data_IF_913248753139
#
_entry.id   IF_913248753139
#
_cell.length_a   1.000
_cell.length_b   1.000
_cell.length_c   1.000
_cell.angle_alpha   90.00
_cell.angle_beta   90.00
_cell.angle_gamma   90.00
#
_symmetry.space_group_name_H-M   'P 1'
#
loop_
_entity.id
_entity.type
_entity.pdbx_description
1 polymer ?
#
# COMPACT_ATOMS: atom_id res chain seq x y z
N UNK A 1 29.56 68.26 -9.26
CA UNK A 1 29.54 66.59 -9.26
C UNK A 1 28.14 65.80 -10.01
N UNK A 2 27.77 65.52 -11.04
CA UNK A 2 28.30 65.36 -12.08
C UNK A 2 29.22 63.14 -12.22
N UNK A 3 28.39 62.25 -12.35
CA UNK A 3 28.19 61.10 -12.73
C UNK A 3 27.43 60.72 -12.93
N UNK A 4 26.37 60.84 -13.53
CA UNK A 4 25.05 60.79 -14.39
C UNK A 4 24.80 60.53 -15.89
N UNK A 5 25.96 60.89 -16.50
CA UNK A 5 25.76 61.50 -17.53
C UNK A 5 26.84 61.00 -19.24
N UNK A 6 27.36 60.07 -18.55
CA UNK A 6 28.30 58.90 -19.22
C UNK A 6 27.56 57.49 -19.93
N UNK A 7 26.54 57.10 -19.27
CA UNK A 7 26.72 55.15 -19.58
C UNK A 7 25.04 55.95 -20.77
N UNK A 8 24.62 57.07 -20.99
CA UNK A 8 23.22 57.03 -22.31
C UNK A 8 23.73 57.25 -23.20
N UNK A 9 25.41 57.65 -23.89
CA UNK A 9 25.89 57.52 -24.97
C UNK A 9 26.07 56.62 -25.82
N UNK A 10 26.72 55.62 -25.16
CA UNK A 10 27.19 53.96 -25.88
C UNK A 10 26.49 52.97 -26.28
N UNK A 11 24.91 53.20 -25.53
CA UNK A 11 24.13 52.33 -26.57
C UNK A 11 23.25 52.60 -27.69
N UNK A 12 23.65 54.23 -28.02
CA UNK A 12 22.89 54.72 -29.46
C UNK A 12 24.06 54.30 -30.99
N UNK A 13 25.49 54.44 -29.99
CA UNK A 13 26.38 53.60 -31.11
C UNK A 13 26.14 52.56 -31.86
N UNK A 14 25.93 51.77 -30.95
CA UNK A 14 26.09 50.30 -31.37
C UNK A 14 24.54 49.94 -32.26
N UNK A 15 23.39 50.49 -32.02
CA UNK A 15 22.37 50.50 -33.14
C UNK A 15 22.26 51.00 -34.18
N UNK A 16 22.89 52.05 -34.77
CA UNK A 16 23.34 52.50 -35.57
C UNK A 16 24.15 51.92 -36.52
N UNK A 17 24.87 51.09 -36.19
CA UNK A 17 25.82 50.03 -37.07
C UNK A 17 25.43 48.90 -37.46
N UNK A 18 24.15 47.99 -36.30
CA UNK A 18 23.35 47.09 -37.06
C UNK A 18 22.31 47.46 -38.06
N UNK A 19 22.06 49.01 -37.91
CA UNK A 19 21.43 49.24 -39.32
C UNK A 19 21.34 49.61 -40.71
N UNK A 20 22.95 50.04 -40.31
CA UNK A 20 23.72 50.23 -41.85
C UNK A 20 24.41 48.87 -42.30
N UNK A 21 24.73 47.74 -41.53
CA UNK A 21 24.83 46.37 -42.22
C UNK A 21 23.88 45.78 -42.81
N UNK A 22 22.75 46.05 -42.30
CA UNK A 22 21.43 45.41 -43.33
C UNK A 22 20.83 46.23 -44.51
N UNK A 23 21.13 47.37 -44.66
CA UNK A 23 20.96 47.94 -45.77
C UNK A 23 21.78 47.86 -46.75
N UNK A 24 23.15 47.37 -46.50
CA UNK A 24 24.43 47.02 -47.44
C UNK A 24 24.14 45.63 -47.86
N UNK A 25 23.61 44.62 -47.16
CA UNK A 25 23.43 43.42 -47.73
C UNK A 25 21.96 43.29 -48.69
N UNK A 26 21.35 44.16 -48.91
CA UNK A 26 19.74 44.57 -50.12
C UNK A 26 20.38 45.12 -51.07
N UNK A 27 21.60 45.98 -51.28
CA UNK A 27 22.19 46.03 -52.86
C UNK A 27 22.94 45.50 -53.41
N UNK A 28 22.86 44.39 -53.34
CA UNK A 28 24.69 43.37 -54.08
C UNK A 28 23.39 42.70 -54.85
N UNK A 29 22.27 42.17 -54.57
CA UNK A 29 21.88 40.93 -55.22
C UNK A 29 20.99 41.60 -56.06
N UNK A 30 20.88 42.54 -56.98
CA UNK A 30 20.43 42.68 -58.34
C UNK A 30 21.26 43.32 -59.48
N UNK A 31 22.12 42.12 -60.02
CA UNK A 31 23.18 41.74 -61.27
C UNK A 31 23.47 41.20 -61.07
N UNK A 32 23.04 39.73 -61.56
CA UNK A 32 23.64 38.41 -62.24
C UNK A 32 23.03 37.89 -63.46
N UNK A 33 22.49 38.30 -64.32
CA UNK A 33 21.61 37.12 -64.82
C UNK A 33 22.70 37.25 -66.22
N UNK A 34 22.96 36.04 -66.44
CA UNK A 34 23.47 35.69 -67.86
C UNK A 34 24.75 33.75 -67.33
N UNK A 35 24.55 33.02 -67.44
CA UNK A 35 24.93 31.88 -68.32
C UNK A 35 24.29 30.63 -68.16
N UNK A 36 24.80 29.60 -69.35
CA UNK A 36 24.16 29.75 -70.65
C UNK A 36 22.84 28.07 -70.95
N UNK A 37 22.10 27.85 -72.38
CA UNK A 37 21.16 27.25 -72.57
C UNK A 37 21.94 25.81 -72.98
N UNK A 38 21.15 24.88 -72.21
CA UNK A 38 21.31 23.40 -72.83
C UNK A 38 20.75 23.05 -74.03
N UNK A 39 21.86 22.99 -75.49
CA UNK A 39 21.56 22.73 -76.22
C UNK A 39 20.64 21.23 -76.85
N UNK A 40 19.66 21.15 -76.49
CA UNK A 40 18.63 20.01 -76.72
C UNK A 40 17.25 20.61 -77.14
N UNK A 41 17.34 20.86 -78.13
CA UNK A 41 15.59 21.31 -79.04
C UNK A 41 15.24 19.69 -79.84
N UNK A 42 13.81 19.80 -79.42
CA UNK A 42 13.10 18.82 -79.63
C UNK A 42 12.22 19.83 -80.89
N UNK A 43 12.11 19.04 -82.06
CA UNK A 43 11.11 19.93 -83.29
C UNK A 43 9.79 20.43 -83.04
N UNK A 44 9.41 21.30 -83.99
CA UNK A 44 7.82 21.53 -84.25
C UNK A 44 7.26 20.79 -85.04
N UNK A 45 6.17 20.34 -84.25
CA UNK A 45 4.95 19.95 -85.01
C UNK A 45 3.66 20.05 -84.34
N UNK A 46 2.45 20.65 -85.08
CA UNK A 46 1.27 20.96 -84.78
C UNK A 46 0.87 22.22 -83.97
N UNK A 47 1.03 23.56 -84.71
CA UNK A 47 0.55 24.65 -85.08
C UNK A 47 -0.96 24.18 -85.66
N UNK A 48 -2.01 23.84 -84.22
CA UNK A 48 -3.62 23.83 -84.49
C UNK A 48 -4.11 24.25 -83.65
N UNK A 49 -4.67 25.94 -83.92
CA UNK A 49 -5.88 26.63 -84.13
C UNK A 49 -5.94 27.13 -81.66
N UNK A 50 -6.37 28.26 -81.93
CA UNK A 50 -6.99 29.17 -80.64
C UNK A 50 -7.63 28.86 -80.55
N UNK A 51 -8.67 28.49 -79.96
CA UNK A 51 -10.25 29.28 -79.52
C UNK A 51 -10.24 30.04 -78.03
N UNK A 52 -10.40 31.01 -77.90
CA UNK A 52 -10.75 31.71 -77.00
C UNK A 52 -10.73 31.19 -75.45
N UNK A 53 -9.87 32.53 -74.60
CA UNK A 53 -9.70 32.22 -73.46
C UNK A 53 -11.02 32.15 -72.69
N UNK A 54 -11.22 31.13 -71.50
CA UNK A 54 -12.15 31.27 -70.66
C UNK A 54 -11.83 32.13 -68.82
N UNK A 55 -12.70 33.12 -68.99
CA UNK A 55 -13.14 32.90 -67.23
C UNK A 55 -11.88 32.85 -66.48
N UNK A 56 -11.51 33.74 -65.48
CA UNK A 56 -10.44 33.54 -64.32
C UNK A 56 -11.31 32.74 -63.27
N UNK A 57 -9.77 31.56 -63.15
CA UNK A 57 -9.93 30.56 -61.99
C UNK A 57 -9.84 31.56 -60.67
N UNK A 58 -10.89 31.88 -60.26
CA UNK A 58 -11.15 32.16 -58.74
C UNK A 58 -10.07 31.45 -57.99
N UNK A 59 -9.58 31.77 -57.02
CA UNK A 59 -8.22 31.06 -55.98
C UNK A 59 -9.49 30.68 -55.15
N UNK A 60 -9.64 29.30 -55.25
CA UNK A 60 -10.22 28.82 -54.04
C UNK A 60 -9.74 28.79 -53.10
N UNK A 61 -10.10 29.75 -51.90
CA UNK A 61 -9.37 29.57 -50.46
C UNK A 61 -8.92 27.67 -50.36
N UNK A 62 -7.40 27.18 -49.86
CA UNK A 62 -7.22 26.00 -49.36
C UNK A 62 -7.71 25.95 -47.65
N UNK A 63 -9.13 25.08 -48.00
CA UNK A 63 -10.11 25.17 -46.55
C UNK A 63 -8.46 23.89 -45.75
N UNK A 64 -8.30 24.68 -44.92
CA UNK A 64 -7.53 23.91 -44.01
C UNK A 64 -8.42 23.11 -43.11
N UNK A 65 -8.43 21.67 -43.34
CA UNK A 65 -9.35 20.62 -42.33
C UNK A 65 -8.38 20.45 -41.45
N UNK A 66 -9.01 21.22 -40.28
CA UNK A 66 -8.31 20.79 -38.83
C UNK A 66 -9.32 19.74 -39.15
N UNK A 67 -8.12 18.60 -38.81
CA UNK A 67 -8.65 16.76 -38.08
C UNK A 67 -9.79 17.48 -36.73
N UNK A 68 -11.10 17.52 -36.80
CA UNK A 68 -11.34 17.45 -35.70
C UNK A 68 -12.36 16.29 -35.84
N UNK A 69 -11.79 15.80 -34.85
CA UNK A 69 -12.23 14.41 -34.07
C UNK A 69 -13.73 14.78 -33.78
N UNK A 70 -14.78 15.34 -34.08
CA UNK A 70 -15.08 16.24 -33.44
C UNK A 70 -16.41 16.05 -35.19
N UNK A 71 -16.28 15.59 -36.14
CA UNK A 71 -17.02 15.08 -37.00
C UNK A 71 -17.74 14.48 -37.20
N UNK A 72 -18.00 13.55 -36.15
CA UNK A 72 -19.11 12.27 -36.02
C UNK A 72 -19.41 12.37 -34.65
N UNK A 73 -20.50 13.08 -33.88
CA UNK A 73 -21.28 12.73 -32.66
C UNK A 73 -21.53 11.38 -32.16
N UNK A 74 -21.49 10.57 -33.11
CA UNK A 74 -22.34 8.72 -32.58
C UNK A 74 -20.88 8.43 -32.45
N UNK A 75 -19.63 8.49 -33.01
CA UNK A 75 -18.34 7.86 -33.06
C UNK A 75 -17.51 8.47 -31.61
N UNK A 76 -17.52 9.47 -31.61
CA UNK A 76 -17.07 10.24 -30.44
C UNK A 76 -17.61 9.60 -28.89
N UNK A 77 -19.18 9.82 -29.01
CA UNK A 77 -20.46 9.41 -27.95
C UNK A 77 -19.93 7.71 -27.93
N UNK A 78 -19.79 7.26 -28.97
CA UNK A 78 -19.36 5.50 -28.61
C UNK A 78 -18.03 5.52 -28.21
N UNK A 79 -16.89 5.72 -28.35
CA UNK A 79 -15.56 5.90 -28.11
C UNK A 79 -15.48 6.25 -26.60
N UNK A 80 -16.82 7.73 -26.00
CA UNK A 80 -16.00 8.16 -24.79
C UNK A 80 -16.97 6.75 -23.74
N UNK A 81 -18.46 6.46 -23.86
CA UNK A 81 -19.14 5.87 -23.65
C UNK A 81 -18.43 4.40 -23.18
N UNK A 82 -17.36 3.84 -24.50
CA UNK A 82 -16.95 2.54 -24.23
C UNK A 82 -15.39 2.75 -23.15
N UNK A 83 -14.87 4.00 -23.63
CA UNK A 83 -13.76 4.56 -22.50
C UNK A 83 -14.11 4.74 -21.04
N UNK A 84 -15.36 5.38 -20.77
CA UNK A 84 -16.13 5.47 -18.99
C UNK A 84 -16.24 3.60 -18.92
N UNK A 85 -16.90 3.28 -19.67
CA UNK A 85 -17.24 1.63 -19.16
C UNK A 85 -16.64 0.63 -19.05
N UNK A 86 -15.54 0.85 -19.42
CA UNK A 86 -14.15 0.35 -19.14
C UNK A 86 -13.31 0.92 -18.05
N UNK A 87 -13.31 2.14 -18.07
CA UNK A 87 -12.70 2.88 -16.56
C UNK A 87 -13.93 2.23 -15.80
N UNK A 88 -14.88 2.46 -15.92
CA UNK A 88 -15.51 1.82 -14.52
C UNK A 88 -15.61 0.36 -14.16
N UNK A 89 -15.50 -0.29 -14.90
CA UNK A 89 -14.89 -1.61 -14.75
C UNK A 89 -13.74 -2.23 -14.46
N UNK A 90 -13.03 -1.15 -14.62
CA UNK A 90 -11.38 -1.35 -13.88
C UNK A 90 -11.61 -0.81 -12.95
N UNK A 91 -12.20 0.07 -12.05
CA UNK A 91 -12.48 0.79 -11.43
C UNK A 91 -13.64 -0.20 -10.30
N UNK A 92 -14.35 -0.95 -11.25
CA UNK A 92 -15.61 -1.87 -10.21
C UNK A 92 -13.87 -2.54 -9.58
N UNK A 93 -13.80 -3.59 -10.88
CA UNK A 93 -12.62 -4.77 -10.52
C UNK A 93 -11.88 -4.11 -9.14
N UNK A 94 -11.03 -3.02 -9.67
CA UNK A 94 -9.99 -2.70 -8.69
C UNK A 94 -10.60 -2.79 -7.36
N UNK A 95 -11.97 -1.89 -7.01
CA UNK A 95 -12.85 -2.07 -5.81
C UNK A 95 -12.92 -3.13 -5.42
N UNK A 96 -13.72 -4.23 -5.82
CA UNK A 96 -14.00 -5.39 -5.45
C UNK A 96 -12.77 -6.85 -5.55
N UNK A 97 -11.41 -6.21 -6.07
CA UNK A 97 -10.02 -7.01 -5.85
C UNK A 97 -8.87 -6.95 -4.75
N UNK A 98 -9.48 -5.71 -3.93
CA UNK A 98 -9.10 -5.03 -2.68
C UNK A 98 -9.31 -6.61 -2.00
N UNK A 99 -10.49 -7.14 -1.61
CA UNK A 99 -10.28 -8.48 -0.93
C UNK A 99 -9.14 -9.37 -1.44
N UNK A 100 -9.41 -9.97 -2.40
CA UNK A 100 -8.51 -10.63 -3.19
C UNK A 100 -7.17 -10.49 -2.97
N UNK A 101 -6.77 -8.67 -3.55
CA UNK A 101 -5.17 -8.74 -3.33
C UNK A 101 -4.98 -9.08 -1.82
N UNK A 102 -5.75 -8.56 -0.79
CA UNK A 102 -5.38 -8.95 0.86
C UNK A 102 -4.86 -10.22 0.81
N UNK A 103 -6.32 -11.46 0.59
CA UNK A 103 -5.68 -12.73 0.68
C UNK A 103 -4.63 -13.12 0.06
N UNK A 104 -4.20 -12.65 -1.49
CA UNK A 104 -2.75 -13.09 -2.42
C UNK A 104 -1.81 -12.53 -1.84
N UNK A 105 -1.87 -11.38 -0.97
CA UNK A 105 -0.37 -10.00 -0.37
C UNK A 105 -0.50 -11.27 1.15
N UNK A 106 -1.35 -11.31 1.84
CA UNK A 106 -1.26 -12.23 2.93
C UNK A 106 -0.71 -13.40 2.71
N UNK A 107 -1.09 -14.40 1.67
CA UNK A 107 -0.53 -15.94 1.51
C UNK A 107 0.71 -15.37 1.27
N UNK A 108 1.30 -14.68 0.37
CA UNK A 108 2.65 -14.46 -0.14
C UNK A 108 3.61 -14.34 1.30
N UNK A 109 2.94 -13.35 1.87
CA UNK A 109 3.93 -13.05 3.49
C UNK A 109 4.09 -14.03 4.23
N UNK A 110 2.93 -15.02 4.42
CA UNK A 110 3.05 -15.87 5.28
C UNK A 110 3.89 -17.00 4.42
N UNK A 111 4.11 -17.25 3.20
CA UNK A 111 4.73 -18.15 2.16
C UNK A 111 6.44 -17.38 2.89
N UNK A 112 6.55 -16.47 2.27
CA UNK A 112 8.11 -15.93 2.72
C UNK A 112 8.54 -16.08 4.49
N UNK A 113 7.46 -15.76 5.34
CA UNK A 113 7.39 -15.90 6.89
C UNK A 113 8.06 -17.68 7.29
N UNK A 114 7.09 -18.78 6.00
CA UNK A 114 7.36 -19.78 6.65
C UNK A 114 8.71 -20.09 5.65
N UNK A 115 9.43 -20.02 4.70
CA UNK A 115 10.22 -20.00 3.96
C UNK A 115 11.66 -20.09 5.05
N UNK A 116 12.41 -19.29 6.11
CA UNK A 116 13.46 -18.95 6.60
C UNK A 116 13.05 -20.88 7.65
N UNK A 117 11.90 -21.10 7.71
CA UNK A 117 11.85 -22.50 8.41
C UNK A 117 12.25 -23.89 7.48
N UNK A 118 11.78 -23.18 6.58
CA UNK A 118 12.60 -24.22 5.36
C UNK A 118 13.45 -24.95 5.02
N UNK A 119 13.95 -23.28 5.33
CA UNK A 119 15.38 -23.44 4.80
C UNK A 119 16.39 -23.37 5.92
N UNK A 120 15.94 -23.44 7.19
CA UNK A 120 16.63 -24.39 8.33
C UNK A 120 16.49 -25.85 8.57
N UNK A 121 15.41 -26.22 8.05
CA UNK A 121 15.37 -28.00 7.94
C UNK A 121 16.12 -28.58 6.71
N UNK A 122 16.27 -27.90 5.84
CA UNK A 122 16.79 -28.06 4.53
C UNK A 122 18.53 -27.99 4.86
N UNK A 123 18.95 -27.30 5.72
CA UNK A 123 20.23 -27.05 6.04
C UNK A 123 20.67 -28.38 7.15
N UNK A 124 19.79 -28.79 7.85
CA UNK A 124 19.84 -30.31 8.60
C UNK A 124 20.46 -31.45 7.91
N UNK A 125 19.57 -31.24 6.55
CA UNK A 125 19.88 -32.29 5.45
C UNK A 125 18.55 -32.98 5.43
N UNK A 126 18.00 -32.30 5.30
CA UNK A 126 16.17 -33.57 5.11
C UNK A 126 16.29 -32.77 3.56
N UNK A 127 15.24 -33.64 2.37
CA UNK A 127 15.66 -32.98 1.21
C UNK A 127 14.15 -32.21 1.25
N UNK A 128 14.34 -31.30 0.18
CA UNK A 128 13.40 -29.95 0.10
C UNK A 128 11.92 -30.22 0.29
N UNK A 129 11.10 -31.12 -0.18
CA UNK A 129 10.03 -31.32 -0.36
C UNK A 129 9.81 -32.36 1.41
N UNK A 130 10.46 -32.63 1.95
CA UNK A 130 10.34 -33.12 2.98
C UNK A 130 9.96 -31.82 3.84
N UNK A 131 10.99 -30.88 3.94
CA UNK A 131 11.34 -29.89 4.68
C UNK A 131 9.52 -29.00 4.59
N UNK A 132 9.29 -28.59 2.95
CA UNK A 132 8.47 -28.26 2.78
C UNK A 132 7.13 -28.52 3.55
N UNK A 133 6.71 -30.17 3.09
CA UNK A 133 5.91 -30.90 3.92
C UNK A 133 5.79 -30.98 5.42
N UNK A 134 6.99 -31.06 5.83
CA UNK A 134 6.96 -30.78 7.46
C UNK A 134 6.50 -29.63 8.23
N UNK A 135 7.18 -28.07 7.76
CA UNK A 135 6.44 -27.05 7.11
C UNK A 135 5.04 -26.94 7.21
N UNK A 136 5.03 -26.87 6.12
CA UNK A 136 2.90 -26.88 5.75
C UNK A 136 2.38 -27.80 6.79
N UNK A 137 2.62 -28.96 7.07
CA UNK A 137 1.98 -29.81 7.88
C UNK A 137 1.43 -29.27 9.63
N UNK A 138 2.96 -28.77 10.18
CA UNK A 138 2.89 -28.00 10.82
C UNK A 138 2.00 -26.60 11.16
N UNK A 139 2.29 -25.60 10.06
CA UNK A 139 1.21 -24.53 9.94
C UNK A 139 0.35 -25.08 9.73
N UNK A 140 -0.59 -25.97 8.82
CA UNK A 140 -1.96 -26.47 9.05
C UNK A 140 -2.30 -27.04 10.31
N UNK A 141 -2.05 -28.05 10.94
CA UNK A 141 -2.10 -27.84 12.19
C UNK A 141 -1.99 -26.78 13.40
N UNK A 142 -1.26 -25.65 13.48
CA UNK A 142 -1.23 -24.92 13.94
C UNK A 142 -2.76 -24.04 13.42
N UNK A 143 -2.96 -23.42 12.17
CA UNK A 143 -4.48 -23.26 11.69
C UNK A 143 -5.64 -24.30 12.28
N UNK A 144 -5.53 -25.41 11.88
CA UNK A 144 -6.28 -25.47 12.60
C UNK A 144 -7.03 -25.94 14.08
N UNK A 145 -5.69 -26.48 14.45
CA UNK A 145 -6.46 -25.95 16.28
C UNK A 145 -6.68 -24.50 16.69
N UNK A 146 -6.05 -23.27 16.28
CA UNK A 146 -6.61 -21.99 16.01
C UNK A 146 -8.24 -22.34 15.21
N UNK A 147 -8.37 -22.54 14.19
CA UNK A 147 -9.88 -22.80 14.14
C UNK A 147 -10.98 -23.44 14.63
N UNK A 148 -10.40 -24.34 15.45
CA UNK A 148 -11.29 -25.44 16.09
C UNK A 148 -11.04 -24.79 17.93
N UNK A 149 -10.31 -23.84 18.17
CA UNK A 149 -10.27 -23.71 19.86
C UNK A 149 -10.63 -22.09 19.86
N UNK A 150 -9.80 -21.46 18.60
CA UNK A 150 -9.78 -20.41 18.89
C UNK A 150 -11.30 -19.25 18.45
N UNK A 151 -11.90 -19.87 17.50
CA UNK A 151 -12.91 -19.25 16.62
C UNK A 151 -14.46 -19.32 17.78
N UNK A 152 -14.40 -20.40 18.24
CA UNK A 152 -15.87 -20.86 19.40
C UNK A 152 -15.61 -19.94 20.64
N UNK A 153 -14.56 -19.82 21.01
CA UNK A 153 -14.17 -18.87 22.18
C UNK A 153 -14.29 -17.71 21.95
N UNK A 154 -13.79 -17.10 20.94
CA UNK A 154 -13.85 -15.86 20.28
C UNK A 154 -15.57 -15.64 20.07
N UNK A 155 -15.64 -16.38 19.37
CA UNK A 155 -17.94 -16.55 19.06
C UNK A 155 -18.31 -16.25 20.25
N UNK A 156 -18.19 -17.22 21.16
CA UNK A 156 -18.69 -16.82 23.01
C UNK A 156 -18.30 -15.90 23.29
N UNK A 157 -17.48 -15.35 23.79
CA UNK A 157 -16.93 -14.31 24.44
C UNK A 157 -17.46 -12.82 23.39
N UNK A 158 -17.48 -12.45 21.72
CA UNK A 158 -17.85 -11.54 21.45
C UNK A 158 -19.35 -11.32 21.71
N UNK A 159 -20.12 -12.92 21.77
CA UNK A 159 -21.92 -12.65 21.81
C UNK A 159 -21.95 -11.87 23.23
N UNK A 160 -21.21 -12.52 24.25
CA UNK A 160 -21.15 -11.83 25.77
C UNK A 160 -20.83 -10.82 25.98
N UNK A 161 -19.63 -10.22 25.49
CA UNK A 161 -19.47 -9.00 25.16
C UNK A 161 -20.03 -8.36 24.95
N UNK A 162 -21.39 -8.74 23.67
CA UNK A 162 -22.28 -7.55 23.43
C UNK A 162 -23.79 -7.54 23.92
N UNK A 163 -23.90 -8.86 24.60
CA UNK A 163 -24.92 -8.84 25.55
C UNK A 163 -24.59 -7.89 27.15
N UNK A 164 -23.62 -8.13 27.18
CA UNK A 164 -23.23 -7.81 28.76
C UNK A 164 -22.80 -6.67 29.50
N UNK A 165 -22.58 -6.08 27.62
CA UNK A 165 -21.89 -4.45 27.92
C UNK A 165 -22.92 -3.51 28.24
N UNK A 166 -24.20 -3.64 28.04
CA UNK A 166 -24.88 -1.80 28.19
C UNK A 166 -24.93 -2.52 29.96
N UNK A 167 -25.37 -3.32 30.50
CA UNK A 167 -25.44 -3.43 31.96
C UNK A 167 -24.27 -3.14 32.80
N UNK A 168 -23.00 -3.84 32.10
CA UNK A 168 -21.46 -3.52 32.85
C UNK A 168 -21.42 -2.23 32.60
N UNK A 169 -21.38 -1.05 31.51
CA UNK A 169 -21.11 -0.36 31.45
C UNK A 169 -21.93 1.13 32.34
N UNK A 170 -23.71 0.68 32.28
CA UNK A 170 -24.38 1.14 33.57
C UNK A 170 -23.71 0.85 35.17
N UNK A 171 -23.59 -0.18 35.16
CA UNK A 171 -22.92 -0.42 36.71
C UNK A 171 -21.62 0.56 36.50
N UNK A 172 -20.86 0.51 35.81
CA UNK A 172 -19.32 1.82 35.84
C UNK A 172 -19.94 2.55 35.67
N UNK A 173 -20.65 3.90 35.32
CA UNK A 173 -21.54 4.94 35.19
C UNK A 173 -21.69 4.87 36.93
N UNK A 174 -22.45 4.00 37.27
CA UNK A 174 -22.63 4.20 38.74
C UNK A 174 -21.70 3.63 39.72
N UNK A 175 -20.82 3.42 39.52
CA UNK A 175 -19.18 3.11 40.29
C UNK A 175 -19.07 4.15 41.63
N UNK A 176 -18.85 4.38 42.48
CA UNK A 176 -18.14 5.49 43.27
C UNK A 176 -16.80 5.86 42.78
N UNK A 177 -15.85 5.59 41.50
CA UNK A 177 -14.89 6.21 41.18
C UNK A 177 -15.11 6.88 39.79
N UNK A 178 -16.36 6.53 39.04
CA UNK A 178 -17.06 7.46 38.24
C UNK A 178 -17.87 8.68 38.87
N UNK A 179 -18.38 8.18 40.04
CA UNK A 179 -19.72 8.99 40.41
C UNK A 179 -18.35 10.28 41.14
N UNK A 180 -17.47 10.15 41.99
CA UNK A 180 -16.33 11.26 42.41
C UNK A 180 -15.86 11.93 41.43
N UNK A 181 -15.42 11.43 40.22
CA UNK A 181 -14.47 11.67 38.69
C UNK A 181 -16.11 12.58 37.77
N UNK A 182 -16.50 12.79 37.71
CA UNK A 182 -18.08 13.29 37.21
C UNK A 182 -18.64 14.17 38.17
N UNK A 183 -18.53 14.34 39.71
CA UNK A 183 -18.60 15.23 40.41
C UNK A 183 -17.63 16.43 40.51
N UNK A 184 -15.82 15.94 40.17
CA UNK A 184 -14.99 17.13 40.02
C UNK A 184 -14.56 17.44 38.37
N UNK A 185 -14.68 17.14 37.05
CA UNK A 185 -15.18 17.17 36.37
C UNK A 185 -16.33 17.45 35.29
N UNK A 186 -17.28 16.59 35.51
CA UNK A 186 -18.92 16.31 34.63
C UNK A 186 -18.67 15.85 33.41
N UNK A 187 -18.10 14.61 33.61
CA UNK A 187 -17.63 13.99 32.57
C UNK A 187 -19.03 13.24 31.99
N UNK A 188 -19.91 12.63 32.60
CA UNK A 188 -21.11 12.02 32.55
C UNK A 188 -22.00 12.49 30.94
N UNK A 189 -22.14 14.01 30.79
CA UNK A 189 -23.08 14.38 29.70
C UNK A 189 -21.70 14.01 28.18
N UNK A 190 -20.83 14.18 28.46
CA UNK A 190 -19.63 13.83 27.43
C UNK A 190 -19.57 12.31 26.98
N UNK A 191 -19.83 11.36 27.94
CA UNK A 191 -19.75 10.03 28.03
C UNK A 191 -21.11 9.70 27.34
N UNK A 192 -22.28 9.81 28.20
CA UNK A 192 -23.53 9.41 27.59
C UNK A 192 -24.11 9.81 26.29
N UNK A 193 -23.69 11.41 25.52
CA UNK A 193 -24.05 11.50 24.42
C UNK A 193 -22.93 10.56 23.11
N UNK A 194 -21.84 10.09 23.68
CA UNK A 194 -20.72 9.84 22.66
C UNK A 194 -20.87 8.25 22.97
N UNK A 195 -21.12 7.44 24.00
CA UNK A 195 -21.35 5.71 23.58
C UNK A 195 -23.24 5.82 23.89
N UNK A 196 -24.27 6.77 23.58
CA UNK A 196 -25.53 6.48 23.03
C UNK A 196 -25.32 6.33 21.59
N UNK A 197 -24.56 7.62 21.14
CA UNK A 197 -24.05 7.81 19.68
C UNK A 197 -23.18 6.65 19.33
N UNK A 198 -22.80 6.11 19.84
CA UNK A 198 -21.80 4.87 19.27
C UNK A 198 -22.74 3.67 19.37
N UNK A 199 -23.37 3.12 20.11
CA UNK A 199 -24.84 2.30 20.01
C UNK A 199 -25.67 2.69 19.16
N UNK A 200 -26.55 4.27 18.71
CA UNK A 200 -27.09 4.25 18.04
C UNK A 200 -26.59 4.43 16.40
N UNK A 201 -25.19 4.78 16.00
CA UNK A 201 -24.32 4.59 15.09
C UNK A 201 -24.41 2.77 14.83
N UNK A 202 -23.89 2.47 15.88
CA UNK A 202 -24.30 0.59 15.91
C UNK A 202 -25.29 -0.04 15.47
N UNK A 203 -26.71 0.71 16.23
CA UNK A 203 -27.61 0.16 15.81
C UNK A 203 -28.95 0.43 14.86
N UNK A 204 -28.38 1.82 14.87
CA UNK A 204 -29.30 1.96 12.72
C UNK A 204 -28.54 1.89 11.84
N UNK A 205 -27.27 2.24 12.14
CA UNK A 205 -26.76 2.11 10.26
C UNK A 205 -26.43 0.56 9.92
N UNK A 206 -27.85 0.07 9.22
CA UNK A 206 -28.28 -0.65 8.80
C UNK A 206 -27.32 -1.42 7.65
N UNK A 207 -26.03 -1.23 7.22
CA UNK A 207 -25.12 -1.59 6.22
C UNK A 207 -23.97 -2.35 7.26
N UNK A 208 -23.89 -1.00 8.59
CA UNK A 208 -22.45 -1.56 9.12
C UNK A 208 -23.04 -3.11 10.49
N UNK A 209 -24.21 -2.78 11.23
CA UNK A 209 -24.31 -3.65 11.56
C UNK A 209 -25.33 -4.78 11.52
N UNK A 210 -26.32 -4.84 10.18
CA UNK A 210 -26.99 -6.04 9.62
C UNK A 210 -25.50 -6.61 8.80
N UNK A 211 -24.41 -6.64 8.81
CA UNK A 211 -23.26 -7.10 8.13
C UNK A 211 -22.58 -7.39 9.14
N UNK A 212 -21.98 -6.64 10.13
CA UNK A 212 -20.86 -7.29 11.46
C UNK A 212 -22.13 -7.80 12.53
N UNK A 213 -23.48 -7.35 13.46
CA UNK A 213 -23.89 -8.32 14.18
C UNK A 213 -25.33 -9.31 13.39
N UNK A 214 -25.25 -9.16 12.11
CA UNK A 214 -26.45 -10.00 12.02
C UNK A 214 -25.74 -11.43 11.31
N UNK A 215 -24.41 -11.16 11.49
CA UNK A 215 -23.07 -12.01 11.37
C UNK A 215 -22.88 -12.60 12.65
N UNK A 216 -22.46 -12.18 13.24
CA UNK A 216 -22.20 -12.54 14.35
C UNK A 216 -23.77 -13.66 15.09
N UNK A 217 -24.82 -12.86 15.26
CA UNK A 217 -26.08 -13.29 15.90
C UNK A 217 -26.31 -14.89 14.81
N UNK A 218 -26.44 -14.81 13.35
CA UNK A 218 -25.65 -16.15 12.55
C UNK A 218 -24.83 -16.76 12.47
N UNK A 219 -24.10 -17.00 13.98
CA UNK A 219 -22.85 -17.35 14.50
C UNK A 219 -22.33 -18.98 12.87
N UNK A 220 -23.24 -19.65 12.94
CA UNK A 220 -23.05 -20.37 12.12
C UNK A 220 -22.49 -20.22 10.46
N UNK A 221 -22.95 -19.08 10.00
CA UNK A 221 -22.97 -18.35 8.79
C UNK A 221 -21.15 -17.22 8.68
N UNK A 222 -21.35 -17.08 9.76
CA UNK A 222 -20.03 -15.93 10.05
C UNK A 222 -18.40 -16.60 10.53
N UNK A 223 -18.52 -17.79 11.20
CA UNK A 223 -17.53 -18.42 11.31
C UNK A 223 -17.36 -19.56 9.85
N UNK A 224 -17.88 -19.91 9.51
CA UNK A 224 -18.00 -20.53 8.18
C UNK A 224 -17.08 -19.87 6.72
N UNK A 225 -17.46 -18.05 7.05
CA UNK A 225 -17.20 -16.98 6.32
C UNK A 225 -15.28 -16.93 6.80
N UNK A 226 -15.11 -16.97 8.20
CA UNK A 226 -14.04 -16.47 8.64
C UNK A 226 -13.10 -17.67 8.10
N UNK A 227 -13.42 -18.77 8.73
CA UNK A 227 -12.97 -20.12 7.88
C UNK A 227 -12.70 -20.11 6.86
N UNK A 228 -13.27 -19.75 5.70
CA UNK A 228 -13.09 -19.82 4.40
C UNK A 228 -12.08 -19.01 4.11
N UNK A 229 -12.23 -17.63 4.23
CA UNK A 229 -10.94 -16.89 4.13
C UNK A 229 -9.86 -17.42 5.13
N UNK A 230 -9.76 -17.76 6.16
CA UNK A 230 -8.60 -18.44 6.34
C UNK A 230 -7.90 -19.39 5.70
N UNK A 231 -8.72 -20.55 5.37
CA UNK A 231 -8.82 -21.60 4.20
C UNK A 231 -7.89 -21.33 3.03
N UNK A 232 -8.66 -19.86 2.41
CA UNK A 232 -7.95 -19.46 1.01
C UNK A 232 -6.68 -19.03 1.14
N UNK A 233 -6.58 -18.06 2.31
CA UNK A 233 -4.67 -17.80 2.45
C UNK A 233 -4.21 -18.99 2.67
N UNK A 234 -4.67 -19.78 3.29
CA UNK A 234 -3.55 -20.82 4.09
C UNK A 234 -3.34 -21.98 2.31
N UNK A 235 -4.59 -22.25 2.06
CA UNK A 235 -4.27 -22.89 0.53
C UNK A 235 -3.21 -21.87 -0.18
N UNK A 236 -3.11 -20.65 -0.63
CA UNK A 236 -2.97 -19.95 -1.56
C UNK A 236 -0.99 -19.92 -0.71
N UNK A 237 -1.51 -19.40 0.52
CA UNK A 237 0.13 -19.78 1.30
C UNK A 237 1.00 -21.08 0.84
N UNK A 238 0.32 -21.90 0.99
CA UNK A 238 1.23 -23.39 0.63
C UNK A 238 1.31 -23.54 -0.87
N UNK A 239 0.94 -22.94 -1.68
CA UNK A 239 0.75 -23.07 -2.98
C UNK A 239 1.69 -22.05 -3.66
N UNK A 240 1.83 -20.74 -2.85
CA UNK A 240 2.91 -19.47 -3.03
C UNK A 240 4.37 -20.65 -2.33
N UNK A 241 4.15 -20.72 -1.37
CA UNK A 241 5.71 -21.44 -0.57
C UNK A 241 5.97 -22.12 -1.57
N UNK A 242 5.72 -23.92 -2.27
CA UNK A 242 5.67 -24.17 -2.66
C UNK A 242 6.53 -24.08 -4.01
N UNK A 243 5.64 -22.82 -4.67
CA UNK A 243 6.13 -22.29 -5.87
C UNK A 243 6.93 -21.26 -5.78
N UNK A 244 7.57 -21.10 -4.67
CA UNK A 244 8.63 -19.45 -4.51
C UNK A 244 9.77 -19.71 -5.70
N UNK A 245 10.02 -20.86 -5.72
CA UNK A 245 11.29 -20.90 -6.45
C UNK A 245 11.37 -20.76 -7.85
N UNK A 246 10.35 -21.34 -8.15
CA UNK A 246 9.78 -21.53 -9.82
C UNK A 246 9.37 -20.09 -10.18
N UNK A 247 8.96 -19.51 -9.53
CA UNK A 247 8.74 -17.92 -9.26
C UNK A 247 9.36 -16.95 -9.46
N UNK A 248 10.70 -17.29 -8.48
CA UNK A 248 11.84 -16.61 -8.69
C UNK A 248 12.61 -16.75 -9.96
N UNK A 249 12.91 -18.15 -9.99
CA UNK A 249 13.59 -18.49 -11.15
C UNK A 249 12.85 -17.82 -12.83
N UNK A 250 11.63 -17.73 -12.86
CA UNK A 250 10.62 -17.12 -13.89
C UNK A 250 10.71 -15.31 -14.39
N UNK A 251 10.61 -14.70 -12.57
CA UNK A 251 11.05 -13.69 -12.83
C UNK A 251 12.58 -13.09 -13.27
N UNK A 252 13.29 -13.93 -12.66
CA UNK A 252 14.99 -13.43 -13.15
C UNK A 252 15.16 -13.80 -15.06
N UNK A 253 14.08 -14.49 -15.73
CA UNK A 253 14.24 -14.77 -17.10
C UNK A 253 13.42 -13.56 -17.88
N UNK A 254 13.13 -12.74 -17.30
CA UNK A 254 12.72 -11.61 -17.39
C UNK A 254 13.58 -10.67 -17.63
N UNK A 255 15.11 -10.35 -17.43
CA UNK A 255 15.77 -9.66 -17.11
C UNK A 255 16.95 -10.55 -18.67
N UNK A 256 17.62 -9.24 -19.30
CA UNK A 256 18.66 -9.81 -19.62
C UNK A 256 20.03 -10.61 -19.31
N UNK A 257 19.96 -11.36 -19.93
CA UNK A 257 20.97 -12.55 -19.80
C UNK A 257 22.56 -11.86 -18.80
N UNK A 258 22.89 -10.89 -19.32
CA UNK A 258 24.32 -10.03 -18.56
C UNK A 258 23.90 -9.96 -17.05
N UNK A 259 22.63 -9.54 -16.82
CA UNK A 259 22.22 -9.36 -15.53
C UNK A 259 21.24 -10.10 -14.55
N UNK A 260 21.60 -11.26 -15.06
CA UNK A 260 20.70 -12.42 -14.57
C UNK A 260 20.92 -13.18 -13.66
N UNK A 261 22.50 -12.86 -13.04
CA UNK A 261 23.29 -13.61 -11.65
C UNK A 261 23.11 -11.97 -10.61
N UNK A 262 23.28 -11.22 -10.56
CA UNK A 262 22.82 -10.01 -10.00
C UNK A 262 21.46 -10.08 -9.28
N UNK A 263 20.56 -9.76 -10.37
CA UNK A 263 19.11 -9.89 -10.20
C UNK A 263 18.95 -11.44 -9.56
N UNK A 264 19.28 -12.06 -9.65
CA UNK A 264 18.87 -13.44 -8.48
C UNK A 264 19.60 -13.29 -7.42
N UNK A 265 20.64 -12.67 -7.69
CA UNK A 265 20.96 -12.30 -6.14
C UNK A 265 20.37 -11.60 -4.90
N UNK A 266 20.28 -10.45 -5.71
CA UNK A 266 19.19 -9.22 -5.49
C UNK A 266 17.88 -9.76 -4.65
N UNK A 267 17.21 -10.53 -5.57
CA UNK A 267 15.67 -11.19 -5.34
C UNK A 267 15.87 -12.17 -4.05
N UNK A 268 17.10 -12.89 -3.74
CA UNK A 268 17.18 -14.05 -2.71
C UNK A 268 17.42 -13.07 -1.92
N UNK A 269 18.23 -12.01 -1.32
CA UNK A 269 18.31 -11.11 -0.01
C UNK A 269 17.05 -10.42 -0.13
N UNK A 270 16.28 -10.02 -0.64
CA UNK A 270 14.83 -9.50 -0.63
C UNK A 270 14.31 -10.39 0.01
N UNK A 271 13.80 -11.32 -0.97
CA UNK A 271 13.13 -12.52 -0.58
C UNK A 271 13.54 -12.97 1.15
N UNK A 272 14.57 -12.97 1.34
CA UNK A 272 15.30 -13.76 2.70
C UNK A 272 14.61 -12.83 3.77
N UNK A 273 14.97 -11.25 3.65
CA UNK A 273 15.15 -10.47 4.45
C UNK A 273 13.76 -10.18 4.62
N UNK A 274 12.51 -10.04 3.51
CA UNK A 274 11.34 -9.98 4.35
C UNK A 274 10.52 -11.32 4.66
N UNK A 275 11.50 -12.77 4.50
CA UNK A 275 10.64 -13.81 4.97
C UNK A 275 11.16 -13.82 6.39
N UNK A 276 12.61 -13.31 6.98
CA UNK A 276 13.16 -13.19 8.20
C UNK A 276 12.15 -12.22 8.93
N UNK A 277 11.74 -11.14 8.48
CA UNK A 277 11.05 -10.13 9.47
C UNK A 277 10.00 -10.28 9.86
N UNK A 278 8.88 -11.05 8.67
CA UNK A 278 7.67 -11.57 8.68
C UNK A 278 7.33 -12.84 9.74
N UNK A 279 8.67 -13.74 9.91
CA UNK A 279 8.66 -14.55 11.00
C UNK A 279 8.97 -14.36 11.79
N UNK A 280 9.94 -13.03 12.04
CA UNK A 280 10.11 -12.58 13.21
C UNK A 280 9.33 -11.41 14.14
N UNK A 281 8.14 -11.01 13.11
CA UNK A 281 7.20 -10.08 13.63
C UNK A 281 5.84 -11.32 13.96
N UNK A 282 6.06 -12.48 13.09
CA UNK A 282 4.30 -13.73 13.57
C UNK A 282 5.02 -13.91 15.51
N UNK A 283 6.65 -14.09 15.44
CA UNK A 283 6.69 -14.70 16.43
C UNK A 283 6.45 -13.56 18.31
N UNK A 284 6.91 -12.14 17.77
CA UNK A 284 6.76 -10.87 18.26
C UNK A 284 5.15 -10.60 18.82
N UNK A 285 4.28 -10.94 17.68
CA UNK A 285 2.68 -10.86 18.20
C UNK A 285 2.21 -11.70 19.18
N UNK A 286 3.26 -13.31 18.74
CA UNK A 286 2.51 -14.34 19.87
C UNK A 286 3.16 -14.16 21.16
N UNK A 287 4.50 -13.56 20.87
CA UNK A 287 4.73 -13.11 22.68
C UNK A 287 4.17 -12.61 23.28
N UNK A 288 3.38 -11.15 22.76
CA UNK A 288 2.84 -10.03 22.86
C UNK A 288 1.34 -10.35 23.62
N UNK A 289 0.72 -11.36 22.31
CA UNK A 289 -0.45 -12.02 22.91
C UNK A 289 -0.72 -12.61 24.21
N UNK A 290 0.09 -13.88 24.09
CA UNK A 290 0.61 -14.42 25.19
C UNK A 290 0.87 -13.45 26.52
N UNK A 291 1.50 -12.61 26.52
CA UNK A 291 2.06 -11.91 27.56
C UNK A 291 0.91 -11.62 28.50
N UNK A 292 -0.21 -10.66 27.13
CA UNK A 292 -1.61 -10.00 27.04
C UNK A 292 -2.37 -10.93 28.03
N UNK A 293 -2.83 -11.80 27.21
CA UNK A 293 -3.01 -13.13 27.89
C UNK A 293 -3.21 -13.89 29.20
N UNK A 294 -1.64 -13.93 29.15
CA UNK A 294 -1.16 -14.36 30.95
C UNK A 294 -2.14 -13.50 31.92
N UNK A 295 -1.65 -11.88 31.55
CA UNK A 295 -1.47 -11.12 32.74
C UNK A 295 -3.25 -11.03 32.85
N UNK A 296 -3.81 -10.79 31.50
CA UNK A 296 -5.26 -10.63 31.77
C UNK A 296 -5.95 -11.65 32.50
N UNK A 297 -5.70 -13.03 32.39
CA UNK A 297 -5.74 -14.43 33.20
C UNK A 297 -5.93 -14.24 34.71
N UNK A 298 -4.48 -13.63 34.88
CA UNK A 298 -4.08 -13.29 36.53
C UNK A 298 -5.08 -12.19 37.02
N UNK A 299 -5.28 -10.96 36.63
CA UNK A 299 -5.84 -10.20 37.11
C UNK A 299 -7.77 -10.25 36.72
N UNK A 300 -7.84 -11.36 36.39
CA UNK A 300 -8.82 -12.02 36.04
C UNK A 300 -10.11 -10.85 34.93
N UNK A 301 -9.16 -9.67 33.74
CA UNK A 301 -9.65 -9.05 33.22
C UNK A 301 -11.37 -9.91 32.57
N UNK A 302 -12.40 -8.98 32.04
CA UNK A 302 -13.15 -9.40 30.87
C UNK A 302 -12.80 -10.12 29.25
N UNK A 303 -13.20 -11.42 29.24
CA UNK A 303 -12.84 -11.47 27.73
C UNK A 303 -11.56 -11.63 27.52
N UNK A 304 -10.51 -12.27 28.43
CA UNK A 304 -9.31 -12.18 27.96
C UNK A 304 -8.89 -13.19 26.96
N UNK A 305 -9.77 -14.08 26.30
CA UNK A 305 -9.10 -14.80 25.16
C UNK A 305 -9.38 -13.98 23.63
N UNK A 306 -10.34 -13.17 23.61
CA UNK A 306 -11.22 -12.33 22.59
C UNK A 306 -10.29 -11.26 22.49
N UNK A 307 -9.68 -10.52 24.08
CA UNK A 307 -9.07 -9.33 24.05
C UNK A 307 -7.55 -10.39 23.32
N UNK A 308 -7.25 -10.94 23.93
CA UNK A 308 -5.55 -11.56 23.54
C UNK A 308 -5.53 -11.92 21.81
N UNK A 309 -6.54 -12.02 21.32
CA UNK A 309 -6.66 -12.44 19.47
C UNK A 309 -6.78 -11.00 19.18
N UNK A 310 -7.25 -9.84 19.73
CA UNK A 310 -7.11 -8.31 19.27
C UNK A 310 -5.75 -8.15 19.53
N UNK A 311 -4.95 -8.32 20.53
CA UNK A 311 -3.56 -7.67 20.72
C UNK A 311 -2.99 -8.69 19.85
N UNK A 312 -2.78 -10.03 19.62
CA UNK A 312 -2.04 -10.42 18.32
C UNK A 312 -2.24 -10.12 16.87
N UNK A 313 -3.76 -9.60 16.77
CA UNK A 313 -3.50 -8.94 15.49
C UNK A 313 -2.68 -7.93 15.58
N UNK A 314 -3.30 -6.84 15.96
CA UNK A 314 -2.82 -5.62 16.11
C UNK A 314 -1.24 -5.51 16.40
N UNK A 315 -0.72 -6.62 17.32
CA UNK A 315 0.47 -6.38 17.10
C UNK A 315 1.63 -6.93 15.98
N UNK A 316 0.27 -7.22 14.96
CA UNK A 316 1.07 -7.09 13.10
C UNK A 316 1.71 -5.94 12.92
N UNK A 317 1.26 -4.78 13.15
CA UNK A 317 0.93 -3.42 13.15
C UNK A 317 2.00 -2.45 14.10
N UNK A 318 3.46 -2.50 13.30
CA UNK A 318 4.77 -2.17 14.22
C UNK A 318 4.32 -0.99 14.74
N UNK A 319 5.03 -0.41 15.89
CA UNK A 319 5.59 0.96 16.51
C UNK A 319 3.83 1.22 16.78
N UNK A 320 2.70 1.24 16.62
CA UNK A 320 1.60 1.63 16.56
C UNK A 320 0.43 0.20 17.51
N UNK A 321 0.14 -0.93 17.07
CA UNK A 321 -0.14 -1.32 17.27
C UNK A 321 -0.14 -2.28 18.77
N UNK A 322 1.02 -2.28 19.04
CA UNK A 322 0.96 -2.63 20.89
C UNK A 322 0.53 -1.75 21.56
N UNK A 323 0.77 -0.20 21.29
CA UNK A 323 -0.07 0.41 22.09
C UNK A 323 -1.50 0.67 22.25
N UNK A 324 -2.17 0.72 20.36
CA UNK A 324 -3.31 0.68 20.06
C UNK A 324 -4.19 -0.40 20.92
N UNK A 325 -2.85 -1.65 21.28
CA UNK A 325 -3.46 -2.61 21.94
C UNK A 325 -3.95 -2.74 23.31
N UNK A 326 -2.84 -2.17 24.10
CA UNK A 326 -2.81 -1.65 25.60
C UNK A 326 -3.79 -0.54 26.08
N UNK A 327 -3.97 0.40 25.07
CA UNK A 327 -4.88 1.07 24.61
C UNK A 327 -6.51 0.62 25.15
N UNK A 328 -6.84 0.41 24.12
CA UNK A 328 -8.28 -0.34 23.76
C UNK A 328 -8.17 -1.47 25.21
N UNK A 329 -7.66 -2.44 25.13
CA UNK A 329 -7.66 -3.41 26.40
C UNK A 329 -7.71 -2.81 27.76
N UNK A 330 -6.84 -1.70 28.27
CA UNK A 330 -7.16 -1.30 29.24
C UNK A 330 -7.95 -0.48 29.46
N UNK A 331 -9.02 0.37 28.47
CA UNK A 331 -10.29 0.66 28.18
C UNK A 331 -11.59 -0.17 28.44
N UNK A 332 -11.16 -1.48 27.89
CA UNK A 332 -12.24 -2.69 28.17
C UNK A 332 -12.29 -3.28 29.54
N UNK A 333 -11.07 -3.11 30.18
CA UNK A 333 -10.99 -3.76 31.39
C UNK A 333 -11.86 -2.31 32.50
N UNK A 334 -11.67 -1.02 31.80
CA UNK A 334 -12.23 -0.10 32.38
C UNK A 334 -13.24 0.05 33.24
N UNK A 335 -13.89 -0.71 32.10
CA UNK A 335 -15.73 -1.03 32.28
C UNK A 335 -15.98 -1.77 33.45
N UNK A 336 -15.02 -3.00 33.81
CA UNK A 336 -15.28 -3.71 34.98
C UNK A 336 -14.89 -2.99 36.51
N UNK A 337 -13.22 -2.59 36.35
CA UNK A 337 -12.51 -1.96 37.37
C UNK A 337 -11.30 -1.18 37.01
N UNK A 338 -11.08 0.03 37.25
CA UNK A 338 -10.20 1.06 37.43
C UNK A 338 -8.94 0.33 37.87
N UNK A 339 -9.03 -0.83 38.74
CA UNK A 339 -7.87 -1.59 39.18
C UNK A 339 -6.98 -2.55 38.40
N UNK A 340 -7.94 -3.13 37.40
CA UNK A 340 -8.06 -4.04 36.51
C UNK A 340 -7.13 -3.92 35.41
N UNK A 341 -8.05 -2.34 35.06
CA UNK A 341 -7.20 -1.35 33.57
C UNK A 341 -6.09 -0.78 34.18
N UNK A 342 -5.78 -0.63 35.33
CA UNK A 342 -4.50 0.03 35.46
C UNK A 342 -3.43 -1.05 35.93
N UNK A 343 -3.63 -1.87 36.44
CA UNK A 343 -2.73 -3.30 36.35
C UNK A 343 -2.78 -3.67 35.05
N UNK A 344 -3.74 -3.84 34.20
CA UNK A 344 -3.25 -4.29 33.07
C UNK A 344 -2.09 -3.20 32.20
N UNK A 345 -2.02 -2.26 32.18
CA UNK A 345 -1.99 -0.79 31.44
C UNK A 345 -0.52 -0.89 31.94
N UNK A 346 -0.37 -1.08 33.43
CA UNK A 346 1.44 -0.84 33.55
C UNK A 346 2.43 -2.03 33.01
N UNK A 347 1.63 -3.14 33.05
CA UNK A 347 2.05 -4.88 32.91
C UNK A 347 2.20 -4.29 31.53
N UNK A 348 1.70 -4.12 30.62
CA UNK A 348 1.68 -4.54 29.29
C UNK A 348 2.40 -3.06 28.72
N UNK A 349 2.77 -1.47 29.66
CA UNK A 349 3.42 -0.46 29.38
C UNK A 349 5.16 -1.34 30.02
N UNK A 350 5.40 -2.00 30.56
CA UNK A 350 6.34 -2.84 31.11
C UNK A 350 6.99 -3.60 30.02
N UNK A 351 5.88 -4.61 29.70
CA UNK A 351 6.28 -5.71 28.43
C UNK A 351 6.48 -4.77 26.91
N UNK A 352 6.17 -3.76 26.82
CA UNK A 352 6.24 -2.53 25.57
C UNK A 352 7.71 -2.50 25.68
N UNK A 353 8.53 -2.02 26.91
CA UNK A 353 9.56 -1.93 26.99
C UNK A 353 10.58 -2.80 26.71
N UNK A 354 10.55 -3.84 27.39
CA UNK A 354 10.74 -5.28 27.10
C UNK A 354 10.74 -5.68 25.77
N UNK A 355 9.71 -5.25 25.09
CA UNK A 355 9.45 -5.57 23.12
C UNK A 355 10.39 -4.54 22.53
N UNK A 356 10.60 -3.67 23.15
CA UNK A 356 11.50 -2.25 22.58
C UNK A 356 12.87 -2.83 22.38
N UNK A 357 13.56 -3.07 23.64
CA UNK A 357 15.32 -2.71 23.94
C UNK A 357 15.56 -4.47 24.17
N UNK A 358 14.70 -5.21 24.39
CA UNK A 358 15.12 -7.05 24.63
C UNK A 358 15.09 -7.97 23.62
N UNK A 359 13.27 -7.94 23.14
CA UNK A 359 12.78 -8.59 22.40
C UNK A 359 12.99 -8.51 20.47
N UNK A 360 12.49 -7.26 20.11
CA UNK A 360 12.80 -7.36 18.89
C UNK A 360 14.35 -7.09 18.28
N UNK A 361 15.04 -6.61 18.43
CA UNK A 361 16.56 -6.40 18.59
C UNK A 361 16.69 -7.81 18.19
N UNK A 362 16.57 -8.71 19.20
CA UNK A 362 17.17 -10.50 19.19
C UNK A 362 16.33 -10.87 18.24
N UNK A 363 15.28 -10.83 17.92
CA UNK A 363 13.96 -11.66 16.86
C UNK A 363 14.73 -10.62 15.81
N UNK A 364 14.98 -9.78 15.53
CA UNK A 364 14.56 -8.85 14.22
C UNK A 364 16.27 -8.50 13.47
N UNK A 365 17.07 -8.79 14.00
CA UNK A 365 18.88 -8.97 14.02
C UNK A 365 18.97 -9.19 12.77
N UNK A 366 18.65 -10.44 12.19
CA UNK A 366 19.21 -10.88 10.96
C UNK A 366 18.33 -10.61 10.00
N UNK A 367 17.62 -9.50 9.71
CA UNK A 367 16.51 -8.67 8.86
C UNK A 367 17.61 -7.18 8.52
N UNK A 368 17.44 -6.68 7.47
CA UNK A 368 17.72 -5.64 7.13
C UNK A 368 17.72 -4.53 8.29
N UNK A 369 18.51 -3.59 8.85
CA UNK A 369 18.12 -3.19 9.17
C UNK A 369 17.68 -1.71 9.13
N UNK A 370 15.94 -1.13 9.04
CA UNK A 370 15.33 -0.25 8.35
C UNK A 370 15.75 1.12 9.79
N UNK A 371 16.63 2.23 10.05
CA UNK A 371 16.17 3.01 9.98
C UNK A 371 14.95 3.28 11.08
N UNK A 372 14.46 3.41 12.28
CA UNK A 372 13.80 3.64 13.18
C UNK A 372 12.67 5.22 12.05
N UNK A 373 13.35 6.38 11.95
CA UNK A 373 12.53 7.10 10.85
C UNK A 373 11.64 6.90 9.82
N UNK A 374 12.46 5.80 9.17
CA UNK A 374 12.24 5.36 7.79
C UNK A 374 11.09 4.59 8.20
N UNK A 375 10.90 3.61 9.00
CA UNK A 375 10.00 2.66 9.61
C UNK A 375 8.54 3.25 10.35
N UNK A 376 9.08 4.59 10.57
CA UNK A 376 7.76 5.18 11.24
C UNK A 376 7.34 6.27 9.76
N UNK A 377 7.77 6.78 9.09
CA UNK A 377 7.10 6.85 7.51
C UNK A 377 6.56 6.07 6.77
N UNK A 378 7.29 4.73 7.04
CA UNK A 378 6.89 3.55 6.00
C UNK A 378 5.33 3.42 6.46
N UNK A 379 5.31 3.16 7.44
CA UNK A 379 4.27 3.01 8.40
C UNK A 379 2.83 3.59 8.18
N UNK A 380 3.51 4.59 8.38
CA UNK A 380 2.28 6.00 8.15
C UNK A 380 1.97 5.95 6.90
N UNK A 381 2.98 5.85 5.58
CA UNK A 381 2.53 6.16 4.65
C UNK A 381 1.65 4.64 4.00
N UNK A 382 1.99 3.91 4.52
CA UNK A 382 1.40 2.41 4.15
C UNK A 382 -0.01 2.08 4.09
N UNK A 383 0.01 3.21 5.94
CA UNK A 383 -1.36 2.99 6.38
C UNK A 383 -2.55 4.35 5.55
N UNK A 384 -1.83 5.17 5.10
CA UNK A 384 -2.81 5.84 4.12
C UNK A 384 -3.23 5.36 2.87
N UNK A 385 -2.21 4.38 1.96
CA UNK A 385 -2.43 3.95 1.16
C UNK A 385 -3.23 2.89 0.83
N UNK A 386 -3.19 1.91 1.86
CA UNK A 386 -4.12 0.60 2.16
C UNK A 386 -4.57 0.11 3.26
N UNK A 387 -4.48 0.99 3.82
CA UNK A 387 -5.11 1.09 5.69
C UNK A 387 -4.16 0.17 6.54
N UNK A 388 -4.87 -0.53 7.08
CA UNK A 388 -4.20 -1.32 8.04
C UNK A 388 -2.95 -2.31 7.60
N UNK A 389 -3.77 -3.16 6.30
CA UNK A 389 -2.69 -4.22 5.07
C UNK A 389 -1.91 -3.52 4.45
N UNK A 390 -1.45 -2.18 4.44
CA UNK A 390 -0.68 -1.39 3.75
C UNK A 390 0.63 -1.14 5.11
N UNK A 391 -0.32 -0.72 6.16
CA UNK A 391 0.87 -0.61 7.73
C UNK A 391 1.53 -1.80 7.84
N UNK A 392 0.55 -3.02 7.87
CA UNK A 392 1.67 -4.42 8.21
C UNK A 392 2.84 -4.30 7.34
N UNK A 393 2.84 -4.04 6.11
CA UNK A 393 3.68 -4.57 4.25
C UNK A 393 4.25 -3.13 4.44
N UNK A 394 4.05 -2.60 5.35
CA UNK A 394 5.24 -1.63 4.65
C UNK A 394 6.84 -1.44 5.37
N UNK A 395 7.43 -2.14 6.72
CA UNK A 395 8.22 -2.29 6.92
C UNK A 395 9.20 -3.19 6.25
N UNK A 396 8.83 -4.33 5.12
CA UNK A 396 9.30 -5.19 4.02
C UNK A 396 8.90 -4.79 3.03
N UNK A 397 8.51 -3.87 2.47
CA UNK A 397 8.77 -2.82 1.21
C UNK A 397 9.78 -2.16 1.45
N UNK A 398 10.00 -1.09 2.61
CA UNK A 398 10.71 -0.47 2.99
C UNK A 398 12.20 -0.89 2.93
N UNK A 399 12.51 -2.11 3.89
CA UNK A 399 13.78 -3.17 3.55
C UNK A 399 14.30 -3.30 2.71
N UNK A 400 13.21 -3.90 1.46
CA UNK A 400 13.70 -4.05 -0.01
C UNK A 400 13.87 -3.17 -0.92
N UNK A 401 13.18 -1.61 -1.15
CA UNK A 401 13.32 -0.60 -1.29
C UNK A 401 15.54 0.10 -0.59
N UNK A 402 15.31 -0.21 0.21
CA UNK A 402 16.62 0.19 0.97
C UNK A 402 17.35 -1.15 0.70
N UNK A 403 17.20 -1.84 -0.11
CA UNK A 403 18.31 -2.86 -0.37
C UNK A 403 18.73 -2.85 -1.94
N UNK A 404 17.54 -2.25 -2.66
CA UNK A 404 17.66 -1.66 -3.47
C UNK A 404 18.55 -0.24 -4.37
N UNK A 405 18.11 0.33 -3.14
CA UNK A 405 19.02 1.84 -2.94
C UNK A 405 20.42 1.36 -2.81
N UNK A 406 20.91 1.08 -1.77
CA UNK A 406 21.86 0.59 -1.24
C UNK A 406 22.81 -0.39 -2.87
N UNK A 407 22.17 -1.34 -3.23
CA UNK A 407 23.57 -2.93 -4.09
C UNK A 407 22.72 -2.19 -5.37
N UNK A 408 22.15 -0.86 -5.82
CA UNK A 408 21.50 -0.44 -7.31
C UNK A 408 22.65 1.40 -7.33
N UNK A 409 21.41 1.70 -6.83
CA UNK A 409 21.17 2.97 -6.87
C UNK A 409 22.63 3.57 -6.68
N UNK A 410 23.34 3.53 -5.45
CA UNK A 410 24.29 3.66 -5.11
C UNK A 410 25.97 3.65 -6.02
N UNK A 411 25.74 2.10 -6.13
CA UNK A 411 26.98 1.67 -6.85
C UNK A 411 26.72 2.34 -8.42
N UNK A 412 25.68 2.44 -8.23
CA UNK A 412 25.68 3.14 -10.22
C UNK A 412 26.00 4.71 -10.05
N UNK A 413 25.64 5.34 -9.10
CA UNK A 413 26.34 6.77 -8.74
C UNK A 413 27.50 7.13 -9.17
N UNK A 414 28.39 6.02 -7.89
CA UNK A 414 29.89 6.10 -7.42
C UNK A 414 30.65 5.54 -8.69
N UNK A 415 30.14 5.06 -10.01
CA UNK A 415 30.63 4.74 -11.51
C UNK A 415 30.25 5.57 -12.31
N UNK A 416 29.80 6.68 -12.13
CA UNK A 416 29.56 8.01 -12.74
C UNK A 416 30.40 9.16 -12.16
#
# INVERSE_FOLDING_TARGET
>A
MNAGASFRKKGSHIARKVKNKVKEGHAHRSSLSHAPEPRFAPQEEHAQLLPEKPESLESTPREYIASSTIANPFYFGFWATSGVSAALIIWFAFSNIGALAGWVTGAVFIALGLEPLVQRLTAWGLPRLASVATVVGAFLLVVAGFIVYAVPVVGKQAVSFINDFPDTFETFLNSDFFTRLDQQFQVRSYIDNGVQDFFAHLTQDSNVMSGFFNGLISAGSTIAEIGTGILIVTILSIYFLASLPIIKSWGVRLVPASRRPRVKDLTEKITHSVGQYVAGQALVAVLNASFALIVMLIIQAPFPQLLALFVLILAFIPLVGGVTAMIFVSLVCLVVSWKTALLFAICHIIYLQIEAYLISPRIMSKAVAVPGGLAIIAVAAGGALWGVLGAIIAIPVAASLLILVREVFIPVQDRR
#
